data_IF_011176120984
#
_entry.id   IF_011176120984
#
_cell.length_a   1.000
_cell.length_b   1.000
_cell.length_c   1.000
_cell.angle_alpha   90.00
_cell.angle_beta   90.00
_cell.angle_gamma   90.00
#
_symmetry.space_group_name_H-M   'P 1'
#
loop_
_entity.id
_entity.type
_entity.pdbx_description
1 polymer ?
#
# COMPACT_ATOMS: atom_id res chain seq x y z
N UNK A 1 -7.99 -0.43 -38.23
CA UNK A 1 -6.13 0.57 -37.94
C UNK A 1 -5.60 -0.93 -36.85
N UNK A 2 -4.45 -1.28 -37.64
CA UNK A 2 -3.26 -1.82 -36.46
C UNK A 2 -3.10 -0.54 -34.76
N UNK A 3 -3.95 -0.73 -34.14
CA UNK A 3 -3.37 -0.13 -33.04
C UNK A 3 -1.80 0.04 -33.15
N UNK A 4 -1.02 1.23 -32.67
CA UNK A 4 0.43 0.92 -32.61
C UNK A 4 0.41 0.80 -31.23
N UNK A 5 1.13 -0.43 -30.80
CA UNK A 5 1.08 -0.47 -29.09
C UNK A 5 2.86 0.60 -28.77
N UNK A 6 3.06 0.68 -27.80
CA UNK A 6 3.92 1.94 -27.47
C UNK A 6 4.24 0.86 -26.06
N UNK A 7 5.54 1.45 -26.23
CA UNK A 7 6.91 0.76 -24.87
C UNK A 7 6.77 1.38 -23.42
N UNK A 8 6.34 0.70 -22.06
CA UNK A 8 6.80 1.37 -21.23
C UNK A 8 7.48 0.36 -20.36
N UNK A 9 8.83 0.96 -20.03
CA UNK A 9 9.59 0.18 -19.25
C UNK A 9 9.41 1.03 -17.62
N UNK A 10 8.94 -0.31 -16.59
CA UNK A 10 8.59 -0.05 -15.66
C UNK A 10 10.04 0.25 -14.31
N UNK A 11 10.62 1.19 -14.18
CA UNK A 11 12.23 0.72 -13.16
C UNK A 11 11.72 0.56 -11.71
N UNK A 12 12.27 -0.37 -11.31
CA UNK A 12 12.09 -0.69 -10.04
C UNK A 12 13.37 -0.80 -8.74
N UNK A 13 13.40 -1.03 -7.52
CA UNK A 13 13.94 -1.97 -6.89
C UNK A 13 13.33 -3.19 -6.61
N UNK A 14 14.86 -4.11 -5.83
CA UNK A 14 13.88 -5.41 -5.60
C UNK A 14 12.88 -5.26 -4.39
N UNK A 15 12.03 -4.01 -3.66
CA UNK A 15 11.63 -3.88 -2.62
C UNK A 15 10.12 -3.72 -3.29
N UNK A 16 10.54 -2.89 -4.37
CA UNK A 16 8.82 -2.44 -5.09
C UNK A 16 8.69 -3.00 -6.47
N UNK A 17 9.01 -4.07 -6.72
CA UNK A 17 9.61 -4.70 -7.98
C UNK A 17 7.73 -5.63 -8.19
N UNK A 18 7.46 -6.06 -6.67
CA UNK A 18 5.87 -6.96 -6.60
C UNK A 18 4.52 -5.93 -7.16
N UNK A 19 5.28 -3.90 -6.74
CA UNK A 19 3.95 -3.32 -7.45
C UNK A 19 4.08 -2.69 -8.61
N UNK A 20 5.43 -2.89 -9.35
CA UNK A 20 5.86 -2.81 -10.82
C UNK A 20 5.25 -3.94 -11.30
N UNK A 21 5.27 -5.62 -10.78
CA UNK A 21 4.84 -6.17 -11.85
C UNK A 21 3.28 -6.57 -11.36
N UNK A 22 2.28 -5.64 -10.41
CA UNK A 22 1.20 -5.75 -10.17
C UNK A 22 0.85 -4.72 -11.27
N UNK A 23 1.21 -3.41 -11.50
CA UNK A 23 0.67 -2.55 -12.65
C UNK A 23 1.29 -3.31 -13.97
N UNK A 24 2.03 -3.93 -13.93
CA UNK A 24 1.82 -4.44 -15.60
C UNK A 24 1.04 -5.84 -15.83
N UNK A 25 0.59 -6.77 -14.60
CA UNK A 25 -0.78 -6.96 -14.95
C UNK A 25 -1.75 -6.62 -14.99
N UNK A 26 -1.82 -5.47 -14.20
CA UNK A 26 -3.18 -4.44 -14.76
C UNK A 26 -3.15 -3.73 -15.95
N UNK A 27 -1.92 -3.67 -16.73
CA UNK A 27 -1.59 -3.10 -18.10
C UNK A 27 -2.30 -4.60 -19.05
N UNK A 28 -2.04 -5.39 -18.34
CA UNK A 28 -2.42 -7.28 -19.30
C UNK A 28 -3.67 -7.35 -18.81
N UNK A 29 -4.28 -6.81 -18.44
CA UNK A 29 -6.36 -7.05 -17.88
C UNK A 29 -6.84 -6.71 -19.17
N UNK A 30 -7.17 -7.36 -19.77
CA UNK A 30 -8.01 -7.20 -21.10
C UNK A 30 -9.41 -7.10 -19.99
N UNK A 31 -9.58 -5.22 -19.83
CA UNK A 31 -11.26 -5.01 -18.93
C UNK A 31 -11.91 -4.25 -20.30
N UNK A 32 -11.36 -3.56 -21.04
CA UNK A 32 -12.22 -2.71 -21.76
C UNK A 32 -13.48 -3.28 -22.53
N UNK A 33 -15.11 -2.81 -22.25
CA UNK A 33 -16.19 -3.35 -23.14
C UNK A 33 -16.25 -2.15 -24.36
N UNK A 34 -17.26 -3.30 -25.27
CA UNK A 34 -17.48 -2.44 -26.51
C UNK A 34 -17.68 -0.82 -26.15
N UNK A 35 -18.27 -0.25 -25.33
CA UNK A 35 -18.49 0.82 -25.45
C UNK A 35 -17.69 2.08 -23.97
N UNK A 36 -16.57 1.43 -23.35
CA UNK A 36 -16.04 1.42 -22.05
C UNK A 36 -14.42 1.23 -22.09
N UNK A 37 -13.79 2.15 -22.19
CA UNK A 37 -12.12 2.09 -22.02
C UNK A 37 -12.14 2.01 -20.15
N UNK A 38 -11.25 1.40 -19.45
CA UNK A 38 -10.45 1.77 -18.04
C UNK A 38 -8.83 1.92 -18.23
N UNK A 39 -8.62 2.83 -17.79
CA UNK A 39 -7.32 3.00 -17.57
C UNK A 39 -6.63 3.33 -19.04
N UNK A 40 -6.37 1.92 -19.72
CA UNK A 40 -5.55 1.92 -20.64
C UNK A 40 -6.32 0.96 -22.02
N UNK A 41 -6.79 1.99 -23.14
CA UNK A 41 -7.32 0.45 -24.09
C UNK A 41 -6.66 -0.39 -24.83
N UNK A 42 -7.24 -1.71 -24.55
CA UNK A 42 -6.56 -3.10 -24.65
C UNK A 42 -5.73 -3.25 -25.44
N UNK A 43 -4.11 -3.82 -25.28
CA UNK A 43 -3.23 -3.85 -26.51
C UNK A 43 -2.29 -2.54 -26.53
N UNK A 44 -2.67 -1.35 -26.09
CA UNK A 44 -1.67 -0.16 -26.49
C UNK A 44 -0.06 -0.54 -26.23
N UNK A 45 -0.37 -0.72 -24.95
CA UNK A 45 0.68 -0.49 -24.55
C UNK A 45 1.13 -2.16 -24.08
N UNK A 46 2.69 -2.01 -24.15
CA UNK A 46 3.74 -3.59 -23.47
C UNK A 46 4.10 -2.89 -22.63
N UNK A 47 4.83 -3.78 -21.64
CA UNK A 47 5.41 -3.02 -19.97
C UNK A 47 5.89 -4.36 -19.85
N UNK A 48 7.61 -3.98 -19.43
CA UNK A 48 8.56 -4.61 -19.39
C UNK A 48 8.69 -3.81 -17.65
N UNK A 49 9.06 -5.23 -16.87
CA UNK A 49 9.47 -4.56 -15.05
C UNK A 49 11.34 -4.74 -15.35
N UNK A 50 12.08 -3.82 -14.86
CA UNK A 50 13.40 -3.86 -14.69
C UNK A 50 13.86 -3.35 -13.50
N UNK A 51 14.89 -3.96 -13.29
CA UNK A 51 15.68 -3.78 -11.76
C UNK A 51 16.48 -2.30 -12.18
N UNK A 52 16.66 -1.06 -11.19
CA UNK A 52 17.48 -0.37 -11.31
C UNK A 52 18.83 -0.72 -12.05
N UNK A 53 19.18 -2.03 -11.90
CA UNK A 53 20.63 -2.19 -11.94
C UNK A 53 20.70 -2.52 -13.63
N UNK A 54 19.35 -3.47 -13.91
CA UNK A 54 18.91 -3.45 -15.64
C UNK A 54 18.63 -2.03 -16.33
N UNK A 55 18.08 -1.44 -15.64
CA UNK A 55 18.11 -0.03 -16.54
C UNK A 55 19.36 1.05 -16.75
N UNK A 56 20.39 1.03 -15.44
CA UNK A 56 21.49 1.78 -15.72
C UNK A 56 22.22 0.99 -16.60
N UNK A 57 22.79 -0.42 -16.78
CA UNK A 57 23.25 -1.12 -17.75
C UNK A 57 22.76 -0.57 -19.14
N UNK A 58 21.56 -0.30 -19.47
CA UNK A 58 20.94 -0.07 -20.57
C UNK A 58 20.44 1.08 -20.89
N UNK A 59 20.92 2.21 -20.10
CA UNK A 59 20.13 3.56 -20.11
C UNK A 59 21.04 3.95 -21.01
N UNK A 60 21.91 4.39 -22.10
CA UNK A 60 22.71 5.08 -23.02
C UNK A 60 21.76 3.78 -24.32
N UNK A 61 21.08 2.82 -24.36
CA UNK A 61 20.58 2.31 -25.45
C UNK A 61 19.07 2.90 -25.36
N UNK A 62 18.76 3.32 -24.77
CA UNK A 62 16.62 3.55 -24.22
C UNK A 62 17.37 4.67 -24.69
N UNK A 63 16.11 5.11 -26.07
CA UNK A 63 15.80 6.34 -26.54
C UNK A 63 14.61 7.53 -25.67
N UNK A 64 15.24 9.11 -25.84
CA UNK A 64 14.03 10.09 -25.17
C UNK A 64 12.65 8.90 -26.06
N UNK A 65 12.28 8.35 -26.50
CA UNK A 65 11.38 8.65 -27.27
C UNK A 65 10.18 7.04 -26.51
N UNK A 66 11.14 6.05 -25.73
CA UNK A 66 10.21 5.31 -24.88
C UNK A 66 9.99 5.78 -23.91
N UNK A 67 9.18 5.17 -23.10
CA UNK A 67 8.23 5.57 -21.59
C UNK A 67 8.74 4.75 -20.46
N UNK A 68 9.39 5.73 -19.89
CA UNK A 68 9.67 5.28 -18.23
C UNK A 68 9.14 5.54 -16.76
N UNK A 69 8.76 4.70 -16.50
CA UNK A 69 8.09 4.76 -15.23
C UNK A 69 8.78 4.41 -13.87
N UNK A 70 9.16 5.14 -13.07
CA UNK A 70 10.18 4.69 -11.85
C UNK A 70 8.83 4.66 -10.62
N UNK A 71 9.18 3.19 -10.32
CA UNK A 71 8.22 2.70 -8.61
C UNK A 71 9.42 2.89 -7.76
N UNK A 72 9.11 3.94 -6.65
CA UNK A 72 9.74 3.74 -5.38
C UNK A 72 11.59 4.76 -5.76
N UNK A 73 11.80 5.10 -4.37
CA UNK A 73 12.94 6.28 -4.37
C UNK A 73 14.24 5.41 -4.64
N UNK A 74 14.26 4.77 -5.29
CA UNK A 74 15.77 4.67 -5.77
C UNK A 74 16.62 5.85 -6.13
N UNK A 75 17.81 5.66 -6.61
CA UNK A 75 18.95 6.86 -6.60
C UNK A 75 19.01 7.02 -8.39
N UNK A 76 18.53 6.57 -9.29
CA UNK A 76 18.48 6.94 -10.62
C UNK A 76 16.44 7.85 -10.75
N UNK A 77 15.99 6.99 -9.93
CA UNK A 77 14.49 7.92 -9.73
C UNK A 77 14.71 9.21 -9.46
N UNK A 78 15.38 9.79 -8.14
CA UNK A 78 15.55 10.57 -7.57
C UNK A 78 16.05 11.53 -8.37
N UNK A 79 17.28 11.21 -9.68
CA UNK A 79 17.99 12.23 -10.79
C UNK A 79 16.88 12.14 -11.58
N UNK A 80 16.24 11.37 -11.96
CA UNK A 80 15.32 11.85 -13.01
C UNK A 80 13.79 12.70 -12.54
N UNK A 81 13.65 12.19 -11.37
CA UNK A 81 12.29 12.56 -11.15
C UNK A 81 12.36 14.23 -10.45
N UNK A 82 13.59 14.66 -9.69
CA UNK A 82 13.66 15.69 -9.27
C UNK A 82 13.09 17.39 -9.90
N UNK A 83 12.53 17.14 -11.12
CA UNK A 83 12.12 18.56 -12.07
C UNK A 83 10.69 17.88 -12.76
N UNK A 84 10.42 17.21 -12.22
CA UNK A 84 8.71 16.21 -12.43
C UNK A 84 7.35 17.04 -12.32
N UNK A 85 6.63 17.24 -12.61
CA UNK A 85 5.18 17.69 -12.48
C UNK A 85 4.64 16.46 -11.44
N UNK A 86 3.85 16.74 -10.18
CA UNK A 86 3.56 15.67 -9.73
C UNK A 86 1.57 15.81 -10.36
N UNK A 87 1.11 14.75 -10.29
CA UNK A 87 -0.51 14.87 -11.02
C UNK A 87 -1.64 14.20 -9.95
N UNK A 88 -0.70 13.37 -8.35
CA UNK A 88 -1.43 13.25 -7.78
C UNK A 88 -0.43 13.23 -6.49
N UNK A 89 -1.09 13.63 -5.46
CA UNK A 89 -0.46 13.27 -4.11
C UNK A 89 -1.46 13.77 -3.06
N UNK A 90 -1.70 12.36 -2.51
CA UNK A 90 -3.00 12.11 -1.45
C UNK A 90 -1.89 11.03 -0.13
N UNK A 91 -2.07 11.07 1.10
CA UNK A 91 -1.93 9.88 1.70
C UNK A 91 -0.88 9.59 1.44
N UNK A 92 0.74 10.23 1.21
CA UNK A 92 1.58 9.83 1.46
C UNK A 92 2.23 9.20 -0.34
N UNK A 93 0.99 9.18 -0.88
CA UNK A 93 1.01 8.14 -2.77
C UNK A 93 1.28 9.52 -3.18
N UNK A 94 2.31 9.54 -4.13
CA UNK A 94 2.32 10.25 -5.71
C UNK A 94 2.78 9.43 -6.59
N UNK A 95 1.72 9.97 -7.73
CA UNK A 95 2.87 10.44 -8.46
C UNK A 95 2.55 11.79 -10.03
N UNK A 96 3.56 11.36 -10.85
CA UNK A 96 3.75 12.67 -11.94
C UNK A 96 4.42 12.06 -12.90
N UNK A 97 4.19 12.93 -14.39
CA UNK A 97 5.71 13.06 -15.12
C UNK A 97 6.19 14.14 -15.73
N UNK A 98 7.01 14.21 -16.72
CA UNK A 98 7.70 15.16 -17.41
C UNK A 98 8.00 14.51 -18.62
N UNK A 99 7.10 14.88 -19.74
CA UNK A 99 7.32 14.24 -21.15
C UNK A 99 7.19 12.56 -20.68
N UNK A 100 7.96 11.93 -21.21
CA UNK A 100 8.15 10.15 -21.12
C UNK A 100 8.82 9.90 -20.01
N UNK A 101 9.29 10.52 -19.20
CA UNK A 101 9.48 9.88 -17.84
C UNK A 101 8.38 10.74 -16.80
N UNK A 102 8.06 9.25 -15.90
CA UNK A 102 7.15 9.17 -14.20
C UNK A 102 7.79 8.30 -13.73
N UNK A 103 6.58 8.91 -12.42
CA UNK A 103 7.29 8.09 -10.86
C UNK A 103 5.98 7.93 -10.64
N UNK A 104 6.10 6.86 -9.58
CA UNK A 104 5.22 6.50 -8.80
C UNK A 104 5.28 5.76 -7.46
N UNK A 105 5.41 7.11 -6.38
CA UNK A 105 6.05 6.44 -5.39
C UNK A 105 5.41 6.68 -3.93
N UNK A 106 5.84 5.73 -2.53
CA UNK A 106 4.97 6.01 -1.40
C UNK A 106 5.89 6.47 -0.41
N UNK A 107 5.71 7.35 0.35
CA UNK A 107 6.42 8.52 1.81
C UNK A 107 6.80 7.26 2.48
N UNK A 108 7.87 7.52 3.40
CA UNK A 108 8.49 6.50 4.44
C UNK A 108 7.61 6.80 5.65
N UNK A 109 6.48 8.05 5.80
CA UNK A 109 6.11 8.63 6.75
C UNK A 109 4.68 7.32 6.88
N UNK A 110 4.59 7.09 8.07
CA UNK A 110 2.95 6.48 8.79
C UNK A 110 1.73 6.92 8.29
N UNK A 111 0.79 6.93 7.94
CA UNK A 111 -0.34 7.18 8.20
C UNK A 111 -1.10 7.65 9.53
N UNK A 112 -1.66 8.53 9.79
CA UNK A 112 -2.40 8.72 11.15
C UNK A 112 -3.70 8.20 11.04
N UNK A 113 -4.60 7.83 12.06
CA UNK A 113 -5.65 6.76 12.12
C UNK A 113 -6.74 7.71 11.82
N UNK A 114 -6.90 9.04 11.48
CA UNK A 114 -7.55 9.54 10.91
C UNK A 114 -7.03 9.90 9.40
N UNK A 115 -6.08 9.51 8.74
CA UNK A 115 -5.89 9.79 7.26
C UNK A 115 -5.79 8.42 6.49
N UNK A 116 -5.95 7.46 7.60
CA UNK A 116 -5.92 6.18 7.15
C UNK A 116 -7.66 5.81 6.67
N UNK A 117 -8.46 5.94 8.13
CA UNK A 117 -9.71 5.98 7.52
C UNK A 117 -10.01 6.54 6.29
N UNK A 118 -9.87 7.65 5.71
CA UNK A 118 -9.93 8.24 4.80
C UNK A 118 -9.33 7.57 3.48
N UNK A 119 -7.77 7.56 3.59
CA UNK A 119 -7.17 6.38 2.80
C UNK A 119 -8.29 5.34 2.58
N UNK A 120 -8.95 4.29 3.25
CA UNK A 120 -9.96 3.20 2.89
C UNK A 120 -10.74 3.87 1.82
N UNK A 121 -11.61 4.99 2.29
CA UNK A 121 -12.47 5.83 1.37
C UNK A 121 -12.04 6.19 0.02
N UNK A 122 -10.86 6.37 -0.32
CA UNK A 122 -10.36 6.86 -1.22
C UNK A 122 -10.48 5.63 -2.27
N UNK A 123 -9.62 4.37 -1.31
CA UNK A 123 -9.77 3.22 -2.33
C UNK A 123 -10.72 2.28 -2.94
N UNK A 124 -11.44 2.48 -2.02
CA UNK A 124 -13.21 2.20 -2.41
C UNK A 124 -13.66 2.91 -3.51
N UNK A 125 -13.46 4.09 -3.80
CA UNK A 125 -13.95 4.99 -4.96
C UNK A 125 -13.09 4.23 -6.22
N UNK A 126 -12.27 3.61 -6.26
CA UNK A 126 -11.39 2.78 -7.10
C UNK A 126 -11.58 0.88 -7.49
N UNK A 127 -12.81 0.80 -6.68
CA UNK A 127 -13.31 -0.24 -6.63
C UNK A 127 -11.94 -1.17 -5.57
N UNK A 128 -11.11 -0.75 -4.92
CA UNK A 128 -10.13 -1.31 -4.42
C UNK A 128 -10.62 -1.62 -2.71
N UNK A 129 -10.08 -2.90 -2.26
CA UNK A 129 -10.83 -3.57 -1.21
C UNK A 129 -9.32 -3.70 -0.26
N UNK A 130 -9.02 -3.60 0.71
CA UNK A 130 -8.25 -3.62 1.74
C UNK A 130 -8.68 -4.20 2.98
N UNK A 131 -7.76 -5.50 3.61
CA UNK A 131 -8.54 -5.72 5.16
C UNK A 131 -8.06 -4.10 5.89
N UNK A 132 -8.93 -3.66 6.53
CA UNK A 132 -9.26 -2.66 7.23
C UNK A 132 -8.44 -2.70 8.76
N UNK A 133 -7.31 -2.21 8.94
CA UNK A 133 -6.22 -1.96 9.62
C UNK A 133 -6.20 -1.49 10.88
N UNK A 134 -6.96 -1.88 12.58
CA UNK A 134 -7.42 -1.26 13.39
C UNK A 134 -6.08 -0.40 14.01
N UNK A 135 -6.09 1.11 13.99
CA UNK A 135 -5.16 1.55 14.30
C UNK A 135 -5.65 2.66 15.51
N UNK A 136 -4.90 2.15 16.54
CA UNK A 136 -5.09 2.49 17.85
C UNK A 136 -4.63 3.98 18.25
N UNK A 137 -5.82 5.04 18.23
CA UNK A 137 -5.57 6.50 18.31
C UNK A 137 -4.57 6.76 19.53
N UNK A 138 -3.60 7.46 19.37
CA UNK A 138 -2.69 7.94 20.38
C UNK A 138 -3.39 9.40 20.78
N UNK A 139 -3.66 8.85 21.85
CA UNK A 139 -4.01 10.58 22.72
C UNK A 139 -2.95 11.67 22.82
N UNK A 140 -2.95 12.31 21.75
CA UNK A 140 -2.98 13.69 21.79
C UNK A 140 -2.96 14.32 21.85
N UNK A 141 -3.54 14.80 23.50
CA UNK A 141 -4.31 16.47 24.00
C UNK A 141 -4.04 16.38 25.58
N UNK A 142 -3.45 15.93 26.45
CA UNK A 142 -3.46 16.49 28.22
C UNK A 142 -1.87 16.95 28.11
N UNK A 143 -1.45 17.66 27.91
CA UNK A 143 -0.22 18.29 28.19
C UNK A 143 -0.78 20.00 28.41
N UNK A 144 -2.03 20.55 28.21
CA UNK A 144 -2.37 21.85 28.02
C UNK A 144 -3.30 22.57 28.88
N UNK A 145 -2.89 22.01 30.69
CA UNK A 145 -3.62 22.88 31.40
C UNK A 145 -3.22 22.21 32.83
N UNK A 146 -2.44 23.04 33.61
CA UNK A 146 -1.97 22.93 35.10
C UNK A 146 -2.17 24.00 35.35
N UNK A 147 -3.37 24.55 36.19
CA UNK A 147 -3.24 25.20 37.35
C UNK A 147 -2.25 24.95 38.48
N UNK A 148 -1.78 25.81 39.16
CA UNK A 148 -1.02 25.83 40.39
C UNK A 148 -1.80 25.97 41.57
N UNK A 149 -1.20 25.52 42.75
CA UNK A 149 -1.80 25.67 43.69
C UNK A 149 -3.02 24.90 44.24
N UNK A 150 -2.68 23.94 45.17
CA UNK A 150 -2.48 23.91 46.59
C UNK A 150 -1.87 22.70 47.26
N UNK A 151 -1.22 23.18 48.53
CA UNK A 151 -0.52 22.42 48.96
C UNK A 151 -1.53 21.51 50.15
N UNK A 152 -1.80 20.48 50.95
CA UNK A 152 -0.98 19.88 52.41
C UNK A 152 -0.31 18.49 52.73
N UNK A 153 0.21 18.03 53.24
CA UNK A 153 1.05 17.44 53.63
C UNK A 153 0.18 16.05 54.11
N UNK A 154 1.01 15.03 54.03
CA UNK A 154 1.43 13.44 55.05
C UNK A 154 2.22 12.40 54.20
N UNK A 155 3.14 11.90 54.45
CA UNK A 155 4.03 11.28 55.37
C UNK A 155 3.07 10.01 55.65
N UNK A 156 3.36 9.02 55.49
CA UNK A 156 4.87 7.81 56.13
C UNK A 156 4.92 6.89 54.68
N UNK A 157 6.59 6.29 54.75
CA UNK A 157 7.29 5.72 56.19
C UNK A 157 7.12 4.03 55.69
N UNK A 158 8.02 3.39 55.66
CA UNK A 158 8.66 2.04 55.86
C UNK A 158 7.56 0.99 55.27
N UNK A 159 7.84 -0.56 54.75
CA UNK A 159 9.10 -1.25 54.85
C UNK A 159 9.54 -2.49 53.87
N UNK A 160 10.37 -2.78 53.49
CA UNK A 160 10.28 -4.27 53.28
C UNK A 160 10.97 -4.79 52.20
N UNK A 161 12.02 -5.45 52.13
CA UNK A 161 12.24 -6.36 50.83
C UNK A 161 12.10 -8.00 50.95
N UNK A 162 11.89 -8.75 50.27
CA UNK A 162 12.38 -10.14 50.16
C UNK A 162 12.53 -10.82 48.87
N UNK A 163 13.06 -11.49 48.18
CA UNK A 163 13.41 -12.06 47.46
C UNK A 163 13.16 -13.62 47.58
N UNK A 164 12.67 -14.72 46.77
CA UNK A 164 13.33 -16.47 47.06
C UNK A 164 13.07 -16.92 45.85
N UNK A 165 14.06 -17.34 45.20
CA UNK A 165 14.53 -18.25 43.57
C UNK A 165 14.13 -19.27 43.36
N UNK A 166 13.44 -20.04 42.68
CA UNK A 166 12.92 -21.19 41.91
C UNK A 166 13.69 -22.46 42.53
N UNK A 167 13.24 -23.40 42.15
CA UNK A 167 14.00 -24.85 41.51
C UNK A 167 13.01 -25.09 40.30
N UNK A 168 14.05 -25.65 39.57
CA UNK A 168 13.68 -26.19 38.11
C UNK A 168 13.37 -27.75 38.10
N UNK A 169 12.43 -28.29 37.42
CA UNK A 169 12.96 -29.72 36.22
C UNK A 169 11.97 -30.14 35.31
N UNK A 170 12.66 -30.87 34.07
CA UNK A 170 12.20 -31.36 33.06
C UNK A 170 11.69 -30.88 32.45
N UNK A 171 12.53 -30.27 30.78
CA UNK A 171 12.62 -31.14 29.92
C UNK A 171 12.24 -30.92 29.18
N UNK A 172 12.83 -31.09 28.15
CA UNK A 172 12.23 -30.71 26.53
C UNK A 172 11.29 -30.59 25.66
N UNK A 173 10.95 -29.32 24.51
CA UNK A 173 10.38 -29.82 23.71
C UNK A 173 11.40 -29.25 22.47
N UNK A 174 11.10 -29.81 21.61
CA UNK A 174 12.02 -30.24 20.45
C UNK A 174 11.61 -28.61 19.11
N UNK A 175 12.39 -28.42 18.47
CA UNK A 175 11.52 -27.88 16.90
C UNK A 175 11.13 -28.69 16.25
N UNK A 176 9.44 -28.81 15.88
CA UNK A 176 9.56 -28.83 14.23
C UNK A 176 7.86 -28.72 13.64
N UNK A 177 7.55 -27.89 12.77
CA UNK A 177 6.74 -28.06 12.19
C UNK A 177 5.08 -28.40 12.16
N UNK A 178 4.86 -27.49 11.73
CA UNK A 178 3.52 -27.93 10.40
C UNK A 178 1.81 -27.40 11.12
N UNK A 179 1.12 -26.82 10.30
CA UNK A 179 -0.07 -26.70 9.61
C UNK A 179 -1.55 -26.64 10.30
N UNK A 180 -2.59 -25.92 9.15
CA UNK A 180 -3.76 -25.55 9.50
C UNK A 180 -4.17 -25.21 11.35
N UNK A 181 -5.22 -24.24 10.98
CA UNK A 181 -6.83 -23.80 11.43
C UNK A 181 -6.73 -22.84 10.82
N UNK A 182 -7.26 -22.97 9.56
CA UNK A 182 -8.09 -22.24 8.47
C UNK A 182 -9.92 -22.82 9.10
N UNK A 183 -9.61 -21.82 10.04
CA UNK A 183 -11.26 -21.86 10.07
C UNK A 183 -12.64 -21.85 8.99
N UNK A 184 -13.39 -22.78 8.82
CA UNK A 184 -15.04 -22.22 8.00
C UNK A 184 -15.55 -21.39 8.29
N UNK A 185 -15.60 -20.56 7.61
CA UNK A 185 -16.74 -19.67 7.93
C UNK A 185 -18.17 -20.56 6.59
N UNK A 186 -19.11 -20.25 7.26
CA UNK A 186 -20.39 -21.09 6.63
C UNK A 186 -20.96 -19.89 5.82
N UNK A 187 -20.89 -20.49 4.80
CA UNK A 187 -21.76 -19.32 3.39
C UNK A 187 -22.91 -19.98 3.59
N UNK A 188 -23.97 -19.76 3.95
CA UNK A 188 -25.71 -20.11 3.74
C UNK A 188 -26.78 -19.12 3.62
N UNK A 189 -26.66 -18.29 2.10
CA UNK A 189 -27.58 -17.78 2.00
C UNK A 189 -28.10 -18.08 0.57
N UNK A 190 -28.40 -19.29 0.32
CA UNK A 190 -29.35 -19.24 -1.80
C UNK A 190 -30.10 -19.39 -2.10
N UNK A 191 -31.07 -18.50 -2.70
CA UNK A 191 -31.69 -18.04 -3.49
C UNK A 191 -31.68 -17.12 -4.63
N UNK A 192 -31.65 -16.58 -5.81
CA UNK A 192 -32.35 -17.89 -7.13
C UNK A 192 -32.91 -17.16 -8.22
N UNK A 193 -32.73 -16.94 -9.19
CA UNK A 193 -33.10 -16.24 -10.11
C UNK A 193 -33.01 -15.08 -10.54
N UNK A 194 -32.11 -14.46 -11.68
CA UNK A 194 -32.84 -13.71 -12.70
C UNK A 194 -32.60 -12.37 -12.06
N UNK A 195 -31.69 -11.39 -12.77
CA UNK A 195 -31.85 -9.92 -12.32
C UNK A 195 -30.85 -9.28 -12.11
N UNK A 196 -29.58 -8.51 -12.88
CA UNK A 196 -28.92 -7.32 -12.74
C UNK A 196 -29.05 -6.42 -11.41
N UNK A 197 -28.50 -6.60 -10.47
CA UNK A 197 -28.93 -6.04 -8.80
C UNK A 197 -28.31 -6.70 -7.70
N UNK A 198 -26.84 -6.68 -7.04
CA UNK A 198 -26.37 -7.70 -6.32
C UNK A 198 -25.93 -6.22 -5.40
N UNK A 199 -27.01 -6.17 -4.47
CA UNK A 199 -26.66 -5.33 -3.21
C UNK A 199 -25.07 -6.00 -2.46
N UNK A 200 -24.55 -4.70 -2.88
CA UNK A 200 -22.94 -5.17 -1.54
C UNK A 200 -23.06 -4.83 -0.48
N UNK A 201 -23.39 -6.09 0.16
CA UNK A 201 -23.45 -6.25 1.81
C UNK A 201 -22.26 -6.19 2.14
N UNK A 202 -22.23 -4.90 3.16
CA UNK A 202 -20.76 -4.73 4.03
C UNK A 202 -20.39 -5.45 4.99
N UNK A 203 -19.95 -6.62 4.68
CA UNK A 203 -19.59 -7.55 5.40
C UNK A 203 -18.25 -6.62 6.12
N UNK A 204 -18.75 -6.30 7.50
CA UNK A 204 -17.71 -5.54 8.42
C UNK A 204 -17.50 -6.34 9.02
N UNK A 205 -15.96 -7.16 8.62
CA UNK A 205 -15.42 -7.90 9.02
C UNK A 205 -14.30 -6.87 10.42
N UNK A 206 -15.09 -7.28 11.42
CA UNK A 206 -14.13 -6.59 13.01
C UNK A 206 -12.92 -7.64 13.15
N UNK A 207 -12.15 -6.90 12.50
CA UNK A 207 -10.34 -7.22 12.62
C UNK A 207 -9.97 -7.35 13.67
N UNK A 208 -9.69 -8.56 14.12
CA UNK A 208 -8.49 -8.34 15.82
C UNK A 208 -7.39 -8.45 15.50
N UNK A 209 -6.50 -7.46 15.78
CA UNK A 209 -5.50 -6.80 15.05
C UNK A 209 -4.53 -6.53 16.89
N UNK A 210 -4.77 -6.89 17.99
CA UNK A 210 -4.16 -7.19 19.11
C UNK A 210 -2.98 -8.13 18.51
N UNK A 211 -2.15 -7.35 18.34
CA UNK A 211 -0.21 -8.11 18.50
C UNK A 211 0.75 -7.67 17.05
N UNK A 212 0.20 -6.85 16.28
CA UNK A 212 1.05 -6.01 15.16
C UNK A 212 1.94 -5.26 16.02
N UNK A 213 3.50 -5.17 15.51
CA UNK A 213 3.98 -4.46 16.03
C UNK A 213 3.99 -3.10 14.77
N UNK A 214 4.91 -1.79 15.72
CA UNK A 214 4.85 -0.50 14.30
C UNK A 214 5.03 -0.57 13.38
N UNK A 215 6.46 -1.44 13.40
CA UNK A 215 7.24 -1.73 11.75
C UNK A 215 6.10 -2.52 11.09
N UNK A 216 5.61 -3.82 11.79
CA UNK A 216 4.66 -4.65 10.54
C UNK A 216 3.85 -3.96 10.42
N UNK A 217 3.26 -2.80 10.99
CA UNK A 217 1.98 -2.24 10.60
C UNK A 217 2.21 -0.92 9.73
N UNK A 218 3.21 -0.54 9.65
CA UNK A 218 3.77 0.83 8.88
C UNK A 218 4.06 -0.30 7.32
N UNK A 219 4.60 -1.15 7.39
CA UNK A 219 4.68 -1.84 6.05
C UNK A 219 3.65 -2.60 5.42
N UNK A 220 2.37 -2.96 6.34
CA UNK A 220 1.33 -3.27 5.84
C UNK A 220 0.53 -1.99 5.08
N UNK A 221 0.56 -0.97 5.80
CA UNK A 221 -0.29 0.04 5.20
C UNK A 221 0.34 0.75 4.16
N UNK A 222 2.21 0.21 4.12
CA UNK A 222 2.22 0.86 2.58
C UNK A 222 2.45 -0.06 1.24
N UNK A 223 2.35 -1.61 1.51
CA UNK A 223 1.41 -2.03 0.82
C UNK A 223 0.21 -1.96 0.15
N UNK A 224 -0.91 -1.62 0.87
CA UNK A 224 -2.17 -1.11 0.69
C UNK A 224 -1.61 0.19 0.16
N UNK A 225 -1.17 1.29 0.66
CA UNK A 225 -0.86 2.33 -0.16
C UNK A 225 0.07 2.17 -1.53
N UNK A 226 0.90 1.45 -1.71
CA UNK A 226 1.83 1.43 -3.52
C UNK A 226 0.55 0.42 -3.97
N UNK A 227 0.02 -0.73 -3.94
CA UNK A 227 -1.47 -0.77 -4.57
C UNK A 227 -2.24 -0.05 -5.20
N UNK A 228 -2.69 0.82 -3.87
CA UNK A 228 -3.90 1.89 -4.37
C UNK A 228 -3.06 2.79 -5.27
N UNK A 229 -1.95 3.30 -5.08
CA UNK A 229 -1.45 4.49 -6.22
C UNK A 229 -1.09 3.51 -7.52
N UNK A 230 -0.97 2.34 -7.84
CA UNK A 230 -0.89 1.60 -8.99
C UNK A 230 -2.23 1.42 -9.59
N UNK A 231 -3.28 1.27 -8.98
CA UNK A 231 -4.59 0.95 -9.31
C UNK A 231 -5.05 2.73 -10.13
N UNK A 232 -4.81 3.52 -9.03
CA UNK A 232 -4.94 5.12 -9.28
C UNK A 232 -4.39 5.65 -10.40
N UNK A 233 -3.37 5.39 -10.36
CA UNK A 233 -1.99 5.32 -11.88
C UNK A 233 -2.68 5.06 -13.22
N UNK A 234 -2.86 3.13 -13.17
CA UNK A 234 -3.50 2.76 -14.04
C UNK A 234 -4.80 3.34 -14.67
N UNK A 235 -5.85 3.49 -13.80
CA UNK A 235 -7.32 4.35 -14.33
C UNK A 235 -7.44 5.58 -14.30
N UNK A 236 -6.53 7.07 -14.10
CA UNK A 236 -6.65 7.88 -13.84
C UNK A 236 -5.58 8.69 -14.40
N UNK A 237 -4.49 8.23 -14.59
CA UNK A 237 -3.04 8.87 -15.09
C UNK A 237 -2.12 8.07 -16.17
N UNK A 238 -2.42 6.87 -16.57
CA UNK A 238 -1.38 6.29 -17.49
C UNK A 238 -1.75 6.38 -18.66
N UNK A 239 -3.07 6.64 -19.35
CA UNK A 239 -3.54 7.04 -20.34
C UNK A 239 -2.42 8.42 -20.88
N UNK A 240 -2.99 9.25 -20.01
CA UNK A 240 -2.54 10.79 -19.90
C UNK A 240 -1.13 10.99 -20.46
N UNK A 241 -0.39 9.96 -19.66
CA UNK A 241 1.09 9.83 -19.37
C UNK A 241 2.06 9.27 -20.78
N UNK A 242 1.06 7.84 -21.51
CA UNK A 242 1.85 7.63 -22.56
C UNK A 242 1.42 8.61 -23.69
N UNK A 243 0.45 9.70 -23.64
CA UNK A 243 0.20 10.62 -24.35
C UNK A 243 1.31 11.33 -25.07
N UNK A 244 2.53 11.43 -23.23
CA UNK A 244 3.25 12.35 -23.67
C UNK A 244 4.79 11.84 -23.97
#
# INVERSE_FOLDING_TARGET
>A
MIKQTKKLIIVCDEKTEGYANYLRQLISTNDDKEDKVVGLADGSVDAAVWLETDYLANKVKISSNEHILFVGNTKASKSETSSMIVRFEKFGMKYGWLGKRGMMVVDNDMLKPEEYDQFIELCLGYETTFEKIAMKKSKLKELVHKPEGLIDNKVDEDDGQEVVEVPDTDGKKKLSNALVAVGKIAAEAAVGVGGIGQAVGVAASKGIVDGINKIQLHNKIKDQQYRALAVILYIDGLSEFMEG
#
